data_IF_982001625933
#
_entry.id   IF_982001625933
#
_cell.length_a   1.000
_cell.length_b   1.000
_cell.length_c   1.000
_cell.angle_alpha   90.00
_cell.angle_beta   90.00
_cell.angle_gamma   90.00
#
_symmetry.space_group_name_H-M   'P 1'
#
loop_
_entity.id
_entity.type
_entity.pdbx_description
1 polymer ?
#
# COMPACT_ATOMS: atom_id res chain seq x y z
N UNK A 1 -18.38 -27.08 18.94
CA UNK A 1 -17.65 -27.21 17.93
C UNK A 1 -18.52 -26.49 16.78
N UNK A 2 -18.55 -24.68 17.58
CA UNK A 2 -19.26 -23.89 16.17
C UNK A 2 -18.05 -22.71 16.37
N UNK A 3 -17.44 -22.63 16.15
CA UNK A 3 -16.18 -21.59 15.73
C UNK A 3 -16.93 -20.87 14.39
N UNK A 4 -18.14 -20.36 14.40
CA UNK A 4 -18.99 -19.52 13.49
C UNK A 4 -18.78 -18.71 12.57
N UNK A 5 -17.72 -18.57 12.14
CA UNK A 5 -16.87 -17.90 10.89
C UNK A 5 -16.55 -16.43 11.02
N UNK A 6 -17.00 -15.57 10.08
CA UNK A 6 -16.35 -14.34 10.32
C UNK A 6 -17.83 -13.55 11.04
N UNK A 7 -18.80 -14.23 11.42
CA UNK A 7 -20.23 -13.23 12.26
C UNK A 7 -19.68 -13.31 13.51
N UNK A 8 -18.86 -13.99 14.10
CA UNK A 8 -18.40 -13.98 15.60
C UNK A 8 -17.50 -12.85 15.55
N UNK A 9 -16.58 -12.55 14.38
CA UNK A 9 -15.75 -11.13 14.77
C UNK A 9 -16.20 -10.09 14.78
N UNK A 10 -17.48 -10.08 13.62
CA UNK A 10 -18.83 -8.87 14.25
C UNK A 10 -19.62 -9.03 14.88
N UNK A 11 -20.17 -9.93 15.50
CA UNK A 11 -20.60 -9.94 16.53
C UNK A 11 -19.81 -9.98 18.12
N UNK A 12 -18.64 -9.68 18.56
CA UNK A 12 -18.04 -8.88 19.18
C UNK A 12 -18.14 -7.19 19.19
N UNK A 13 -19.11 -6.73 18.87
CA UNK A 13 -19.10 -5.64 19.27
C UNK A 13 -18.55 -3.95 19.95
N UNK A 14 -17.77 -4.18 19.00
CA UNK A 14 -16.41 -2.93 18.60
C UNK A 14 -15.41 -3.57 18.40
N UNK A 15 -14.74 -4.48 19.28
CA UNK A 15 -13.42 -4.56 18.65
C UNK A 15 -12.68 -5.50 17.43
N UNK A 16 -13.53 -5.82 16.65
CA UNK A 16 -13.19 -5.84 15.42
C UNK A 16 -12.81 -4.56 14.54
N UNK A 17 -13.55 -3.33 14.73
CA UNK A 17 -13.23 -1.69 14.22
C UNK A 17 -11.86 -1.21 15.08
N UNK A 18 -11.48 -1.89 16.00
CA UNK A 18 -10.30 -0.95 16.77
C UNK A 18 -8.99 -2.23 16.25
N UNK A 19 -9.03 -3.52 15.89
CA UNK A 19 -8.49 -4.07 15.26
C UNK A 19 -7.94 -3.52 13.46
N UNK A 20 -9.14 -3.87 12.85
CA UNK A 20 -9.14 -3.34 11.77
C UNK A 20 -8.88 -1.76 11.22
N UNK A 21 -9.19 -0.86 12.60
CA UNK A 21 -8.20 0.76 12.70
C UNK A 21 -6.99 0.48 12.70
N UNK A 22 -6.31 0.09 13.48
CA UNK A 22 -4.53 -0.12 13.59
C UNK A 22 -4.32 -0.95 12.40
N UNK A 23 -4.79 -2.03 11.62
CA UNK A 23 -4.32 -2.20 10.44
C UNK A 23 -4.70 -1.41 9.12
N UNK A 24 -5.95 -0.74 9.13
CA UNK A 24 -6.64 0.31 8.41
C UNK A 24 -5.15 1.17 8.18
N UNK A 25 -5.09 2.17 9.67
CA UNK A 25 -3.72 3.05 9.22
C UNK A 25 -2.47 2.58 9.10
N UNK A 26 -1.79 1.38 9.10
CA UNK A 26 -0.82 0.86 8.98
C UNK A 26 -0.67 0.32 7.37
N UNK A 27 -2.06 0.19 6.97
CA UNK A 27 -1.99 0.20 5.71
C UNK A 27 -1.81 1.31 4.75
N UNK A 28 -3.15 2.45 5.31
CA UNK A 28 -2.90 3.58 5.17
C UNK A 28 -1.75 4.66 4.75
N UNK A 29 -0.62 4.06 6.05
CA UNK A 29 0.71 4.54 6.05
C UNK A 29 1.49 4.01 5.08
N UNK A 30 1.85 2.50 4.60
CA UNK A 30 2.09 1.99 3.89
C UNK A 30 1.78 2.29 2.17
N UNK A 31 0.38 2.58 2.52
CA UNK A 31 -0.35 3.01 0.85
C UNK A 31 0.21 4.80 0.60
N UNK A 32 0.37 5.45 1.40
CA UNK A 32 0.63 6.99 1.48
C UNK A 32 2.40 6.83 0.95
N UNK A 33 3.58 5.90 2.07
CA UNK A 33 4.76 5.75 1.66
C UNK A 33 4.63 5.37 0.27
N UNK A 34 4.16 4.09 -0.73
CA UNK A 34 4.19 3.83 -1.81
C UNK A 34 3.55 4.57 -3.00
N UNK A 35 2.63 5.63 -2.55
CA UNK A 35 2.37 6.53 -3.40
C UNK A 35 3.34 7.43 -3.90
N UNK A 36 3.91 8.18 -2.62
CA UNK A 36 5.11 9.15 -2.49
C UNK A 36 6.50 8.17 -3.76
N UNK A 37 6.56 7.42 -3.20
CA UNK A 37 7.86 6.32 -3.88
C UNK A 37 7.28 6.41 -5.17
N UNK A 38 6.11 5.65 -5.56
CA UNK A 38 5.93 5.51 -6.94
C UNK A 38 5.68 6.76 -7.59
N UNK A 39 5.47 8.29 -7.16
CA UNK A 39 5.50 9.68 -7.48
C UNK A 39 7.10 9.41 -7.98
N UNK A 40 7.73 9.61 -6.91
CA UNK A 40 9.14 9.77 -7.01
C UNK A 40 10.12 9.28 -8.22
N UNK A 41 9.74 7.63 -8.00
CA UNK A 41 10.18 6.38 -9.15
C UNK A 41 9.77 6.94 -10.61
N UNK A 42 8.55 8.09 -10.96
CA UNK A 42 8.60 8.35 -12.26
C UNK A 42 9.41 9.16 -12.42
N UNK A 43 9.48 10.52 -11.30
CA UNK A 43 10.66 10.97 -12.36
C UNK A 43 12.56 10.45 -12.04
N UNK A 44 12.83 9.41 -11.45
CA UNK A 44 13.92 8.60 -11.63
C UNK A 44 13.59 7.78 -12.77
N UNK A 45 12.44 7.26 -12.88
CA UNK A 45 12.19 7.03 -14.97
C UNK A 45 12.80 8.03 -15.63
N UNK A 46 11.83 9.38 -15.60
CA UNK A 46 12.42 10.47 -16.57
C UNK A 46 13.90 10.76 -16.61
N UNK A 47 14.59 10.42 -15.45
CA UNK A 47 15.72 10.41 -15.88
C UNK A 47 16.54 9.05 -16.75
N UNK A 48 16.37 8.30 -16.18
CA UNK A 48 16.49 7.08 -17.12
C UNK A 48 16.41 7.09 -18.58
N UNK A 49 15.38 7.37 -18.51
CA UNK A 49 14.89 7.75 -20.49
C UNK A 49 15.94 8.44 -20.83
N UNK A 50 16.13 9.49 -20.33
CA UNK A 50 17.07 10.47 -21.10
C UNK A 50 18.63 9.99 -21.24
N UNK A 51 18.93 8.96 -20.57
CA UNK A 51 20.18 8.39 -20.20
C UNK A 51 20.19 7.35 -21.23
N UNK A 52 19.40 6.48 -21.49
CA UNK A 52 19.41 5.65 -22.55
C UNK A 52 18.72 5.85 -24.36
N UNK A 53 18.50 7.27 -24.10
CA UNK A 53 18.09 7.88 -25.69
C UNK A 53 19.57 8.75 -25.86
N UNK A 54 20.76 8.48 -25.17
CA UNK A 54 22.06 9.45 -25.31
C UNK A 54 22.52 7.67 -25.49
N UNK A 55 22.26 6.95 -25.13
CA UNK A 55 23.23 5.43 -25.53
C UNK A 55 22.86 4.36 -26.84
N UNK A 56 21.34 5.33 -26.63
CA UNK A 56 20.83 4.29 -28.57
C UNK A 56 21.29 5.39 -29.66
N UNK A 57 22.29 6.61 -29.74
CA UNK A 57 22.26 7.33 -30.56
C UNK A 57 23.99 7.59 -30.78
N UNK A 58 25.24 6.87 -30.30
CA UNK A 58 26.18 6.97 -30.35
C UNK A 58 26.74 5.51 -30.89
#
# INVERSE_FOLDING_TARGET
MNWAGWSDFWAMGGYALYVWGSYGATVLCIAGELWMLRRSRREAQRMLERMNRFDTQG
#
